data_IF_030014546231
#
_entry.id   IF_030014546231
#
_cell.length_a   1.000
_cell.length_b   1.000
_cell.length_c   1.000
_cell.angle_alpha   90.00
_cell.angle_beta   90.00
_cell.angle_gamma   90.00
#
_symmetry.space_group_name_H-M   'P 1'
#
loop_
_entity.id
_entity.type
_entity.pdbx_description
1 polymer ?
#
# COMPACT_ATOMS: atom_id res chain seq x y z
N UNK A 1 2.24 -46.29 19.86
CA UNK A 1 1.16 -45.41 19.55
C UNK A 1 0.97 -44.49 19.88
N UNK A 2 2.19 -43.29 19.20
CA UNK A 2 2.68 -41.84 19.37
C UNK A 2 1.47 -41.09 18.61
N UNK A 3 0.54 -39.99 19.27
CA UNK A 3 -0.37 -39.58 18.51
C UNK A 3 0.61 -37.62 18.11
N UNK A 4 0.92 -37.70 16.42
CA UNK A 4 1.73 -36.70 16.02
C UNK A 4 0.85 -35.64 16.55
N UNK A 5 2.16 -34.77 17.17
CA UNK A 5 1.31 -33.31 17.42
C UNK A 5 0.54 -32.77 16.45
N UNK A 6 -0.25 -31.71 16.90
CA UNK A 6 -1.49 -30.95 15.61
C UNK A 6 -0.70 -29.88 15.34
N UNK A 7 0.23 -29.55 14.96
CA UNK A 7 1.02 -28.99 14.37
C UNK A 7 1.25 -28.20 13.04
N UNK A 8 1.26 -30.43 12.71
CA UNK A 8 1.15 -30.42 11.19
C UNK A 8 -0.31 -29.95 10.49
N UNK A 9 -1.27 -30.04 11.20
CA UNK A 9 -2.46 -29.32 10.40
C UNK A 9 -2.78 -27.57 10.04
N UNK A 10 -1.88 -27.14 11.02
CA UNK A 10 -1.71 -25.55 10.74
C UNK A 10 -0.37 -25.14 9.29
N UNK A 11 0.22 -25.76 9.13
CA UNK A 11 1.49 -25.70 7.92
C UNK A 11 0.49 -25.75 6.78
N UNK A 12 -0.72 -26.33 6.04
CA UNK A 12 -0.91 -26.04 5.26
C UNK A 12 -1.92 -25.01 4.71
N UNK A 13 -3.03 -24.18 6.35
CA UNK A 13 -3.93 -22.93 6.38
C UNK A 13 -2.88 -21.60 6.34
N UNK A 14 -1.54 -21.79 6.57
CA UNK A 14 -0.67 -20.97 6.62
C UNK A 14 -0.12 -20.62 5.15
N UNK A 15 0.33 -21.62 4.37
CA UNK A 15 0.62 -21.68 2.85
C UNK A 15 -0.69 -20.88 1.90
N UNK A 16 -1.58 -21.26 2.23
CA UNK A 16 -2.63 -21.01 1.37
C UNK A 16 -3.15 -19.45 1.28
N UNK A 17 -3.30 -18.85 3.13
CA UNK A 17 -3.24 -17.54 3.21
C UNK A 17 -1.67 -16.55 2.77
N UNK A 18 -0.78 -17.08 3.31
CA UNK A 18 0.01 -16.44 2.41
C UNK A 18 -0.02 -15.47 0.80
N UNK A 19 -0.34 -17.22 0.25
CA UNK A 19 -0.59 -17.29 -1.71
C UNK A 19 -1.25 -16.50 -1.65
N UNK A 20 -2.64 -16.36 -1.34
CA UNK A 20 -3.84 -15.33 -1.42
C UNK A 20 -3.54 -13.91 -0.96
N UNK A 21 -2.54 -13.51 0.15
CA UNK A 21 -2.08 -11.96 0.62
C UNK A 21 -1.48 -11.58 -0.59
N UNK A 22 -0.09 -12.50 -0.95
CA UNK A 22 0.92 -12.29 -2.43
C UNK A 22 -0.25 -11.64 -3.61
N UNK A 23 -1.47 -12.44 -3.72
CA UNK A 23 -2.17 -12.84 -4.82
C UNK A 23 -2.38 -11.06 -5.14
N UNK A 24 -3.37 -10.46 -3.90
CA UNK A 24 -3.65 -9.43 -3.30
C UNK A 24 -2.91 -8.30 -3.31
N UNK A 25 -1.99 -8.27 -2.76
CA UNK A 25 -0.90 -7.18 -2.65
C UNK A 25 -0.42 -7.04 -4.44
N UNK A 26 -0.18 -8.05 -5.21
CA UNK A 26 0.55 -8.01 -6.52
C UNK A 26 -0.83 -7.76 -7.57
N UNK A 27 -1.93 -7.67 -7.18
CA UNK A 27 -2.95 -6.92 -7.91
C UNK A 27 -3.17 -5.76 -7.50
N UNK A 28 -3.18 -5.25 -6.05
CA UNK A 28 -2.84 -3.77 -5.41
C UNK A 28 -1.93 -2.80 -6.13
N UNK A 29 -0.45 -3.83 -6.47
CA UNK A 29 0.75 -3.33 -6.95
C UNK A 29 -0.02 -2.64 -8.56
N UNK A 30 -0.09 -3.50 -9.38
CA UNK A 30 -0.47 -3.68 -10.51
C UNK A 30 -2.00 -2.23 -10.94
N UNK A 31 -2.37 -2.00 -10.12
CA UNK A 31 -3.51 -1.07 -10.09
C UNK A 31 -2.94 0.02 -10.35
N UNK A 32 -2.17 0.29 -9.11
CA UNK A 32 -1.46 1.50 -8.42
C UNK A 32 -0.63 1.99 -9.88
N UNK A 33 0.21 0.99 -10.60
CA UNK A 33 1.16 0.89 -11.18
C UNK A 33 0.42 1.35 -12.97
N UNK A 34 -1.12 1.01 -13.15
CA UNK A 34 -2.04 1.62 -14.18
C UNK A 34 -2.55 2.86 -13.84
N UNK A 35 -2.76 3.36 -12.78
CA UNK A 35 -2.73 4.47 -12.37
C UNK A 35 -1.63 5.53 -12.55
N UNK A 36 -0.58 4.91 -12.27
CA UNK A 36 0.75 6.08 -12.81
C UNK A 36 0.71 5.98 -14.37
N UNK A 37 0.72 4.87 -14.82
CA UNK A 37 0.69 4.65 -15.96
C UNK A 37 -0.36 5.90 -17.00
N UNK A 38 -1.68 5.59 -16.48
CA UNK A 38 -2.81 6.43 -16.98
C UNK A 38 -2.54 7.72 -17.03
N UNK A 39 -1.92 8.56 -15.77
CA UNK A 39 -1.55 9.76 -15.42
C UNK A 39 -0.47 9.87 -16.80
N UNK A 40 0.75 9.21 -17.00
CA UNK A 40 1.82 9.21 -17.85
C UNK A 40 1.53 9.55 -19.18
N UNK A 41 0.49 8.51 -19.83
CA UNK A 41 0.01 8.60 -20.80
C UNK A 41 -1.02 9.99 -21.45
N UNK A 42 -1.67 10.59 -20.18
CA UNK A 42 -2.58 11.89 -20.12
C UNK A 42 -1.85 12.93 -19.84
N UNK A 43 -0.56 12.85 -19.68
CA UNK A 43 0.32 13.97 -19.06
C UNK A 43 1.15 14.31 -20.12
N UNK A 44 1.28 13.09 -21.54
CA UNK A 44 2.26 13.06 -22.32
C UNK A 44 1.27 13.58 -24.00
N UNK A 45 -0.30 13.21 -23.43
CA UNK A 45 -0.89 12.95 -24.42
C UNK A 45 -1.29 15.02 -24.52
N UNK A 46 -1.59 15.58 -23.42
CA UNK A 46 -1.81 16.83 -23.23
C UNK A 46 -0.63 18.16 -23.30
N UNK A 47 0.54 17.33 -23.25
CA UNK A 47 1.88 18.13 -23.37
C UNK A 47 2.48 18.83 -22.36
N UNK A 48 2.20 18.13 -21.12
CA UNK A 48 2.87 19.06 -19.70
C UNK A 48 1.91 20.09 -19.81
N UNK A 49 1.19 20.64 -19.52
CA UNK A 49 0.23 21.71 -19.40
C UNK A 49 0.79 22.64 -18.08
N UNK A 50 0.71 22.08 -17.08
CA UNK A 50 1.50 22.45 -15.75
C UNK A 50 3.14 23.26 -15.80
N UNK A 51 3.90 21.78 -16.95
CA UNK A 51 5.15 22.60 -16.55
C UNK A 51 5.14 24.03 -17.78
N UNK A 52 4.32 23.85 -19.24
CA UNK A 52 4.19 24.79 -19.91
C UNK A 52 3.77 26.15 -19.48
N UNK A 53 2.86 26.21 -19.05
CA UNK A 53 2.15 26.98 -18.04
C UNK A 53 2.90 28.31 -17.02
N UNK A 54 4.02 27.41 -16.63
CA UNK A 54 5.24 27.63 -15.87
C UNK A 54 4.90 27.02 -14.14
N UNK A 55 3.87 26.69 -13.94
CA UNK A 55 3.13 26.75 -12.67
C UNK A 55 3.88 25.63 -12.36
N UNK A 56 4.57 24.98 -12.23
CA UNK A 56 5.73 23.60 -12.02
C UNK A 56 6.76 24.63 -12.27
N UNK A 57 7.79 24.85 -11.31
CA UNK A 57 9.10 25.23 -11.73
C UNK A 57 10.32 23.98 -11.23
N UNK A 58 10.35 23.13 -12.13
CA UNK A 58 10.97 22.37 -12.37
C UNK A 58 12.92 22.32 -11.70
N UNK A 59 12.99 23.51 -12.06
CA UNK A 59 13.97 23.83 -11.74
C UNK A 59 14.47 25.13 -10.51
N UNK A 60 13.27 25.44 -9.78
CA UNK A 60 13.54 26.41 -9.26
C UNK A 60 12.79 25.89 -7.81
N UNK A 61 14.13 25.27 -6.95
CA UNK A 61 13.38 24.49 -5.67
C UNK A 61 13.13 26.08 -4.87
N UNK A 62 11.50 26.08 -4.73
CA UNK A 62 11.22 27.59 -3.43
C UNK A 62 10.67 26.89 -2.11
N UNK A 63 11.47 27.33 -0.84
CA UNK A 63 10.91 26.49 0.47
C UNK A 63 9.57 27.03 0.53
N UNK A 64 9.05 26.72 0.91
CA UNK A 64 7.63 26.90 0.60
C UNK A 64 7.08 26.36 2.02
N UNK A 65 6.06 26.92 3.23
CA UNK A 65 5.35 27.30 4.08
C UNK A 65 4.31 26.08 4.19
N UNK A 66 4.30 25.30 3.33
CA UNK A 66 3.50 23.80 2.55
C UNK A 66 4.44 22.24 3.16
N UNK A 67 6.01 23.06 3.02
CA UNK A 67 7.50 21.80 3.28
C UNK A 67 6.68 20.82 4.01
N UNK A 68 6.50 21.74 5.29
CA UNK A 68 6.32 20.28 6.63
C UNK A 68 5.22 19.30 6.68
N UNK A 69 4.01 20.17 5.79
CA UNK A 69 2.87 19.16 5.49
C UNK A 69 3.37 18.25 4.33
N UNK A 70 4.33 18.44 3.46
CA UNK A 70 4.46 17.34 2.56
C UNK A 70 5.21 16.53 2.94
N UNK A 71 5.93 16.66 3.88
CA UNK A 71 7.13 15.60 4.67
C UNK A 71 6.39 14.91 5.70
N UNK A 72 5.26 15.23 6.38
CA UNK A 72 4.29 14.43 7.08
C UNK A 72 3.42 13.86 6.51
N UNK A 73 2.86 13.81 5.15
CA UNK A 73 2.61 12.90 4.56
C UNK A 73 3.67 11.90 3.48
N UNK A 74 4.55 12.40 3.56
CA UNK A 74 5.76 11.60 3.03
C UNK A 74 6.38 10.90 4.26
N UNK A 75 6.33 11.27 4.90
CA UNK A 75 6.94 10.25 6.61
C UNK A 75 5.36 8.90 6.60
N UNK A 76 4.38 9.14 6.63
CA UNK A 76 3.10 8.68 6.62
C UNK A 76 2.88 7.40 5.19
N UNK A 77 3.54 8.07 4.12
CA UNK A 77 3.72 7.20 3.36
C UNK A 77 4.85 6.20 3.72
N UNK A 78 5.81 6.33 3.73
CA UNK A 78 6.58 5.49 4.21
C UNK A 78 7.25 4.80 5.43
N UNK A 79 5.94 4.99 6.02
CA UNK A 79 5.86 4.15 7.75
C UNK A 79 5.24 2.87 7.30
N UNK A 80 5.90 1.98 7.44
CA UNK A 80 6.36 0.18 6.95
C UNK A 80 6.73 0.26 8.47
N UNK A 81 7.46 0.34 9.20
CA UNK A 81 8.24 0.11 10.67
C UNK A 81 7.24 -1.29 11.57
N UNK A 82 5.88 -0.95 11.72
CA UNK A 82 5.18 -1.61 12.35
C UNK A 82 5.16 -3.15 11.68
N UNK A 83 5.51 -3.57 10.29
CA UNK A 83 5.16 -4.00 9.05
C UNK A 83 6.28 -5.29 9.26
N UNK A 84 7.57 -4.55 8.74
CA UNK A 84 8.69 -5.08 9.77
C UNK A 84 9.03 -5.76 10.24
N UNK A 85 8.55 -5.85 11.79
CA UNK A 85 8.63 -6.34 13.11
C UNK A 85 7.86 -7.48 12.81
N UNK A 86 6.87 -7.85 12.16
CA UNK A 86 5.99 -9.00 11.89
C UNK A 86 6.99 -10.05 10.86
N UNK A 87 7.72 -9.43 10.22
CA UNK A 87 8.45 -10.61 8.75
C UNK A 87 9.65 -10.78 9.23
N UNK A 88 10.99 -10.47 10.43
CA UNK A 88 11.51 -10.49 11.28
C UNK A 88 11.67 -12.47 11.42
N UNK A 89 10.79 -13.10 12.07
CA UNK A 89 10.29 -14.65 12.38
C UNK A 89 10.79 -15.34 10.82
N UNK A 90 10.63 -14.47 9.84
CA UNK A 90 10.21 -15.51 8.62
C UNK A 90 11.86 -15.77 8.16
N UNK A 91 12.51 -14.76 9.17
CA UNK A 91 14.21 -14.55 8.19
C UNK A 91 14.84 -15.60 8.93
N UNK A 92 16.18 -16.03 8.13
CA UNK A 92 17.55 -16.94 8.75
C UNK A 92 17.81 -16.53 9.58
N UNK A 93 17.88 -16.58 10.93
CA UNK A 93 18.32 -16.49 12.13
C UNK A 93 20.04 -15.99 11.93
N UNK A 94 20.36 -14.71 12.33
CA UNK A 94 21.68 -14.27 12.38
C UNK A 94 21.84 -13.35 11.38
N UNK A 95 22.75 -12.77 10.88
CA UNK A 95 23.80 -11.65 10.15
C UNK A 95 23.50 -11.48 8.72
N UNK A 96 23.39 -12.55 8.34
CA UNK A 96 22.84 -13.04 6.93
C UNK A 96 21.62 -12.59 6.51
N UNK A 97 20.65 -13.55 7.43
CA UNK A 97 18.90 -12.90 7.18
C UNK A 97 18.84 -11.29 7.68
N UNK A 98 19.91 -10.26 8.36
CA UNK A 98 19.41 -9.31 8.97
C UNK A 98 19.85 -8.55 7.39
N UNK A 99 20.83 -8.68 6.86
CA UNK A 99 21.33 -8.01 5.53
C UNK A 99 20.56 -8.50 4.81
N UNK A 100 20.30 -9.15 4.18
CA UNK A 100 19.39 -9.76 3.08
C UNK A 100 17.48 -9.13 3.41
N UNK A 101 16.87 -8.63 4.14
CA UNK A 101 15.68 -8.10 5.21
C UNK A 101 16.00 -6.49 5.05
N UNK A 102 17.17 -5.95 5.09
CA UNK A 102 17.77 -4.47 4.67
C UNK A 102 17.37 -4.05 3.48
N UNK A 103 18.44 -5.53 2.97
CA UNK A 103 18.85 -4.95 1.43
C UNK A 103 17.07 -5.08 0.48
N UNK A 104 16.31 -5.78 1.04
CA UNK A 104 14.74 -6.11 0.39
C UNK A 104 14.24 -5.05 0.75
N UNK A 105 13.85 -4.52 2.04
CA UNK A 105 13.64 -3.22 2.48
C UNK A 105 14.15 -1.99 1.60
N UNK A 106 15.69 -1.91 1.62
CA UNK A 106 15.85 -0.87 0.75
C UNK A 106 15.31 -0.87 -0.93
N UNK A 107 15.73 -1.58 -1.29
CA UNK A 107 14.72 -2.17 -2.47
C UNK A 107 13.31 -1.58 -2.70
N UNK A 108 12.56 -2.08 -2.00
CA UNK A 108 11.33 -1.76 -1.54
C UNK A 108 10.93 0.32 -1.50
N UNK A 109 11.53 0.11 -0.50
CA UNK A 109 11.17 1.54 0.01
C UNK A 109 12.08 2.78 -1.29
N UNK A 110 13.18 2.21 -2.04
CA UNK A 110 13.76 3.34 -2.86
C UNK A 110 13.47 3.45 -4.06
N UNK A 111 13.11 1.66 -4.42
CA UNK A 111 13.11 1.42 -5.67
C UNK A 111 11.78 1.88 -6.15
N UNK A 112 10.92 0.77 -4.85
CA UNK A 112 9.46 0.58 -5.84
C UNK A 112 8.91 1.63 -5.09
N UNK A 113 8.26 1.94 -3.55
CA UNK A 113 7.31 3.24 -3.47
C UNK A 113 8.09 4.70 -3.78
N UNK A 114 9.12 4.99 -3.61
CA UNK A 114 10.13 6.12 -3.73
C UNK A 114 9.53 6.31 -5.88
N UNK A 115 9.46 5.38 -6.38
CA UNK A 115 9.48 5.77 -7.72
C UNK A 115 7.87 5.56 -8.17
N UNK A 116 7.88 4.73 -7.46
CA UNK A 116 5.90 5.32 -7.43
C UNK A 116 5.39 6.84 -7.27
N UNK A 117 5.78 6.97 -5.74
CA UNK A 117 4.97 8.57 -5.30
C UNK A 117 5.95 9.74 -6.08
N UNK A 118 7.12 9.77 -6.44
CA UNK A 118 7.28 10.45 -7.27
C UNK A 118 7.17 10.41 -8.85
N UNK A 119 6.72 9.31 -9.74
CA UNK A 119 6.14 9.47 -10.52
C UNK A 119 4.74 10.01 -10.85
N UNK A 120 4.06 9.49 -9.67
CA UNK A 120 2.51 10.15 -9.58
C UNK A 120 2.75 11.37 -8.99
N UNK A 121 3.29 12.10 -8.46
CA UNK A 121 3.93 13.29 -7.75
C UNK A 121 3.60 14.34 -8.70
N UNK A 122 4.99 13.46 -9.82
CA UNK A 122 5.45 14.33 -10.83
C UNK A 122 4.46 14.87 -12.11
N UNK A 123 3.53 13.20 -12.28
CA UNK A 123 2.75 13.41 -13.33
C UNK A 123 1.62 13.91 -12.98
N UNK A 124 0.81 13.63 -11.97
CA UNK A 124 0.07 14.60 -11.27
C UNK A 124 -0.13 16.31 -11.46
N UNK A 125 1.50 16.94 -10.55
CA UNK A 125 1.61 18.27 -10.91
C UNK A 125 1.97 18.81 -12.10
N UNK A 126 2.46 17.76 -13.53
CA UNK A 126 2.52 18.46 -14.68
C UNK A 126 1.66 18.03 -15.58
N UNK A 127 0.12 17.73 -14.92
CA UNK A 127 -1.30 17.33 -15.81
C UNK A 127 -2.10 18.77 -15.19
N UNK A 128 -1.75 18.95 -14.19
CA UNK A 128 -2.78 19.44 -13.31
C UNK A 128 -2.23 20.97 -12.73
N UNK A 129 -0.98 21.30 -12.84
CA UNK A 129 0.00 22.29 -12.01
C UNK A 129 -0.65 22.59 -10.54
N UNK A 130 -0.97 24.05 -10.61
CA UNK A 130 -1.58 24.53 -8.96
C UNK A 130 -3.39 23.86 -8.61
N UNK A 131 -3.57 23.31 -9.80
CA UNK A 131 -5.31 22.42 -9.43
C UNK A 131 -4.83 21.19 -9.21
N UNK A 132 -3.77 20.54 -8.54
CA UNK A 132 -3.59 19.32 -8.40
C UNK A 132 -4.34 19.63 -6.83
N UNK A 133 -4.93 18.20 -6.90
CA UNK A 133 -5.42 17.59 -4.89
C UNK A 133 -5.21 16.54 -4.61
N UNK A 134 -5.03 16.79 -3.16
CA UNK A 134 -4.52 16.30 -2.41
C UNK A 134 -4.96 14.65 -2.41
N UNK A 135 -6.09 14.17 -3.11
CA UNK A 135 -6.31 13.35 -3.67
C UNK A 135 -6.78 12.86 -5.30
N UNK A 136 -5.36 12.53 -6.05
CA UNK A 136 -5.79 12.91 -7.40
C UNK A 136 -7.03 12.35 -8.16
N UNK A 137 -7.27 11.60 -8.02
CA UNK A 137 -9.12 10.82 -8.15
C UNK A 137 -9.83 11.98 -7.68
N UNK A 138 -9.50 12.97 -6.98
CA UNK A 138 -11.13 13.84 -7.49
C UNK A 138 -10.38 14.60 -8.88
N UNK A 139 -9.72 14.96 -9.29
CA UNK A 139 -9.38 15.35 -10.61
C UNK A 139 -9.82 14.20 -11.58
N UNK A 140 -9.94 15.13 -13.16
CA UNK A 140 -10.82 14.45 -13.87
C UNK A 140 -9.95 13.66 -14.60
N UNK A 141 -9.67 12.55 -14.39
CA UNK A 141 -8.21 11.61 -15.05
C UNK A 141 -8.83 10.80 -16.22
N UNK A 142 -10.17 10.37 -16.35
CA UNK A 142 -10.49 10.03 -17.74
C UNK A 142 -11.76 10.58 -17.95
N UNK A 143 -12.50 10.37 -19.02
CA UNK A 143 -13.75 10.70 -19.85
C UNK A 143 -14.22 9.44 -20.11
N UNK A 144 -15.53 9.75 -20.12
CA UNK A 144 -16.44 8.71 -19.93
C UNK A 144 -16.90 7.83 -18.77
N UNK A 145 -18.01 7.34 -18.79
CA UNK A 145 -18.49 6.92 -17.54
C UNK A 145 -18.01 5.70 -17.23
N UNK A 146 -17.90 4.55 -18.16
CA UNK A 146 -17.60 2.92 -17.89
C UNK A 146 -16.14 3.36 -17.27
N UNK A 147 -15.09 4.28 -17.87
CA UNK A 147 -14.05 4.53 -17.44
C UNK A 147 -13.73 4.94 -16.36
N UNK A 148 -14.29 5.82 -15.78
CA UNK A 148 -14.56 6.21 -14.68
C UNK A 148 -15.05 5.53 -13.65
N UNK A 149 -16.05 4.78 -14.10
CA UNK A 149 -16.63 2.76 -12.99
C UNK A 149 -15.96 2.38 -12.81
N UNK A 150 -14.90 1.94 -13.65
CA UNK A 150 -13.76 0.95 -13.58
C UNK A 150 -12.64 1.17 -12.96
N UNK A 151 -11.81 2.63 -12.69
CA UNK A 151 -11.15 3.21 -12.42
C UNK A 151 -11.12 3.47 -10.88
N UNK A 152 -12.73 4.20 -10.26
CA UNK A 152 -13.04 4.56 -9.06
C UNK A 152 -13.22 3.16 -8.06
N UNK A 153 -14.41 2.10 -8.82
CA UNK A 153 -14.55 0.99 -8.62
C UNK A 153 -13.30 -0.14 -8.19
N UNK A 154 -12.30 -0.12 -8.83
CA UNK A 154 -10.78 -0.46 -8.42
C UNK A 154 -10.08 -0.19 -7.53
N UNK A 155 -9.90 1.04 -7.15
CA UNK A 155 -9.38 2.08 -6.30
C UNK A 155 -10.00 1.72 -5.05
N UNK A 156 -11.50 1.62 -5.16
CA UNK A 156 -12.55 1.07 -3.96
C UNK A 156 -12.45 -0.09 -3.45
N UNK A 157 -12.32 -1.04 -4.38
CA UNK A 157 -11.81 -2.60 -4.08
C UNK A 157 -10.05 -3.12 -3.21
N UNK A 158 -9.38 -1.81 -4.39
CA UNK A 158 -8.32 -1.72 -3.20
C UNK A 158 -8.16 -1.38 -1.83
N UNK A 159 -8.96 0.00 -1.65
CA UNK A 159 -9.20 0.40 -0.41
C UNK A 159 -9.23 -0.58 0.37
N UNK A 160 -10.65 -0.93 0.36
CA UNK A 160 -11.73 -1.95 0.87
C UNK A 160 -10.94 -3.30 1.11
N UNK A 161 -10.30 -4.06 0.55
CA UNK A 161 -9.09 -5.52 0.90
C UNK A 161 -7.91 -4.38 1.55
N UNK A 162 -7.61 -3.25 1.28
CA UNK A 162 -6.45 -2.92 2.11
C UNK A 162 -6.26 -2.62 3.37
N UNK A 163 -8.20 -2.21 3.95
CA UNK A 163 -8.45 -1.70 5.18
C UNK A 163 -9.06 -2.62 5.63
N UNK A 164 -9.17 -3.80 5.57
CA UNK A 164 -9.81 -5.25 6.07
C UNK A 164 -8.39 -5.91 6.57
N UNK A 165 -7.22 -6.13 6.04
CA UNK A 165 -5.72 -6.65 6.47
C UNK A 165 -5.59 -5.77 7.76
N UNK A 166 -5.47 -4.52 7.41
CA UNK A 166 -4.61 -3.48 8.34
C UNK A 166 -5.50 -3.25 10.19
N UNK A 167 -6.93 -3.36 9.43
CA UNK A 167 -7.96 -4.03 10.72
C UNK A 167 -7.47 -5.12 11.74
N UNK A 168 -7.34 -6.06 10.44
CA UNK A 168 -7.06 -7.43 11.35
C UNK A 168 -5.55 -7.34 12.59
N UNK A 169 -4.95 -6.87 11.70
CA UNK A 169 -3.48 -7.11 12.02
C UNK A 169 -3.46 -5.77 13.30
N UNK A 170 -3.98 -4.87 13.56
CA UNK A 170 -4.48 -3.45 14.34
C UNK A 170 -5.15 -4.09 15.76
N UNK A 171 -6.37 -5.07 15.19
CA UNK A 171 -6.85 -5.76 15.99
C UNK A 171 -5.91 -6.80 17.39
N UNK A 172 -5.42 -7.91 16.27
CA UNK A 172 -4.35 -8.62 16.83
C UNK A 172 -2.92 -8.21 17.93
N UNK A 173 -2.78 -7.32 16.77
CA UNK A 173 -1.68 -6.63 17.94
C UNK A 173 -2.16 -5.78 19.18
N UNK A 174 -3.34 -5.07 19.34
CA UNK A 174 -3.90 -4.40 20.40
C UNK A 174 -4.07 -5.64 21.41
N UNK A 175 -4.88 -7.27 21.33
CA UNK A 175 -5.20 -7.70 21.92
C UNK A 175 -3.92 -8.77 22.78
N UNK A 176 -2.55 -8.83 21.76
CA UNK A 176 -1.04 -9.24 22.35
C UNK A 176 -0.87 -8.35 23.91
N UNK A 177 -0.75 -7.07 23.20
CA UNK A 177 -0.39 -5.72 24.36
C UNK A 177 -1.62 -5.72 25.27
N UNK A 178 -2.90 -5.87 25.52
CA UNK A 178 -3.68 -5.97 26.49
C UNK A 178 -4.27 -7.09 27.09
N UNK A 179 -3.78 -8.14 26.50
CA UNK A 179 -4.24 -9.55 27.10
C UNK A 179 -2.95 -10.67 27.09
N UNK A 180 -2.12 -9.92 26.46
CA UNK A 180 -0.78 -10.85 26.80
C UNK A 180 -0.74 -12.14 25.74
N UNK A 181 0.99 -12.77 25.84
CA UNK A 181 1.01 -14.03 24.30
C UNK A 181 0.01 -15.01 24.37
N UNK A 182 -0.86 -15.15 25.84
CA UNK A 182 -1.47 -15.98 26.12
C UNK A 182 -3.08 -16.20 25.30
N UNK A 183 -3.23 -15.01 24.95
CA UNK A 183 -4.48 -14.63 24.33
C UNK A 183 -4.98 -15.02 23.51
N UNK A 184 -6.71 -16.45 24.53
CA UNK A 184 -6.90 -16.76 22.99
C UNK A 184 -7.60 -16.77 22.11
N UNK A 185 -7.16 -17.21 20.79
CA UNK A 185 -7.70 -16.64 19.17
C UNK A 185 -9.17 -17.43 19.58
N UNK A 186 -10.12 -16.47 20.12
CA UNK A 186 -11.09 -17.01 19.65
C UNK A 186 -12.15 -16.87 18.73
N UNK A 187 -12.67 -17.61 17.89
CA UNK A 187 -13.77 -17.19 16.62
C UNK A 187 -14.94 -16.40 17.18
N UNK A 188 -15.22 -16.27 18.14
CA UNK A 188 -16.61 -15.04 18.25
C UNK A 188 -16.08 -13.95 18.00
N UNK A 189 -14.85 -13.52 18.34
CA UNK A 189 -14.61 -12.15 18.04
C UNK A 189 -13.97 -11.85 16.48
N UNK A 190 -14.41 -12.71 15.92
CA UNK A 190 -14.33 -12.60 14.11
C UNK A 190 -15.44 -12.30 13.92
N UNK A 191 -16.91 -12.29 14.02
CA UNK A 191 -17.97 -12.12 13.92
C UNK A 191 -18.40 -10.88 13.43
N UNK A 192 -17.93 -10.49 12.67
CA UNK A 192 -18.50 -8.98 11.72
C UNK A 192 -18.06 -9.57 9.95
N UNK A 193 -17.40 -10.43 10.20
CA UNK A 193 -16.46 -10.71 8.11
C UNK A 193 -16.52 -12.17 8.40
N UNK A 194 -17.33 -12.79 8.56
CA UNK A 194 -18.24 -14.07 7.87
C UNK A 194 -19.45 -14.15 7.59
N UNK A 195 -19.26 -14.21 6.41
CA UNK A 195 -21.02 -14.54 5.51
C UNK A 195 -21.71 -15.20 6.50
N UNK A 196 -22.83 -15.20 6.86
CA UNK A 196 -24.13 -16.55 6.73
C UNK A 196 -24.05 -16.47 5.17
N UNK A 197 -23.83 -17.32 4.75
CA UNK A 197 -24.93 -17.80 3.63
C UNK A 197 -25.24 -19.12 3.93
N UNK A 198 -26.58 -19.35 4.19
CA UNK A 198 -27.26 -20.63 4.39
C UNK A 198 -26.20 -21.64 3.83
#
# INVERSE_FOLDING_TARGET
MQKRPSWFSTCHTHRACSVQLETAATAGVALVLGLVALLGVRVVAAGFPGIADGEVPLWNVKLDGHLPEAFSVLAYAFYMQPMMMTLLPEMPAGPVGVAAMNRAVLVTLYGVAFGIYASMGLFGAALFGQGTEGNIMVNKLVDGRVATLALYGGMLLYLALGMTTTQYALRQSLDLLLLGEEAPFTRRRQVCVGCNIP
#
